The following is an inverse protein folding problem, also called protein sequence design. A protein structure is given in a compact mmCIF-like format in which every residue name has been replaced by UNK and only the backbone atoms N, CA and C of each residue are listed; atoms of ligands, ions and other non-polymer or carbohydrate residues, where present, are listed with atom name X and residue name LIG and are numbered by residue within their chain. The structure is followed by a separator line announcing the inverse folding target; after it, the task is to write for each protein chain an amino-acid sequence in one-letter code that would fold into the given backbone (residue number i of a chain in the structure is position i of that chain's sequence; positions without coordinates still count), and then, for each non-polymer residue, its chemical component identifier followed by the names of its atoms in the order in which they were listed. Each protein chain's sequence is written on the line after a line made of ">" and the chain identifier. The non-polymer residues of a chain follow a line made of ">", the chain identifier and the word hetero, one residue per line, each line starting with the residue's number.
data_IF_819975707657
#
_entry.id   IF_819975707657
#
_cell.length_a   1.000
_cell.length_b   1.000
_cell.length_c   1.000
_cell.angle_alpha   90.00
_cell.angle_beta   90.00
_cell.angle_gamma   90.00
#
_symmetry.space_group_name_H-M   'P 1'
#
loop_
_entity.id
_entity.type
_entity.pdbx_description
1 polymer ?
#
# COMPACT_ATOMS: atom_id res chain seq x y z
N UNK A 1 21.36 10.24 1.39
CA UNK A 1 21.10 9.41 1.47
C UNK A 1 19.90 8.58 0.58
N UNK A 2 19.83 7.79 0.04
CA UNK A 2 18.65 7.20 -0.56
C UNK A 2 17.93 6.04 -0.13
N UNK A 3 16.70 6.49 0.54
CA UNK A 3 15.61 5.20 0.67
C UNK A 3 15.31 4.51 -0.28
N UNK A 4 15.43 3.06 -0.11
CA UNK A 4 15.29 2.35 -0.59
C UNK A 4 14.62 1.25 -0.47
N UNK A 5 13.10 1.47 -0.33
CA UNK A 5 12.16 0.40 0.24
C UNK A 5 11.86 -1.32 -0.32
N UNK A 6 11.33 -2.03 0.12
CA UNK A 6 11.58 -2.72 -0.71
C UNK A 6 9.73 -3.18 -1.98
N UNK A 7 9.78 -3.31 -3.04
CA UNK A 7 9.26 -3.52 -4.31
C UNK A 7 7.57 -4.06 -3.23
N UNK A 8 6.86 -3.14 -3.26
CA UNK A 8 5.05 -3.42 -3.25
C UNK A 8 5.03 -2.88 -1.44
N UNK A 9 5.91 -2.35 -0.92
CA UNK A 9 5.81 -1.95 0.67
C UNK A 9 5.91 -0.42 0.85
N UNK A 10 6.21 0.34 -0.42
CA UNK A 10 5.86 1.88 0.07
C UNK A 10 6.09 2.16 -1.56
N UNK A 11 4.98 3.34 -1.54
CA UNK A 11 4.23 3.88 -3.03
C UNK A 11 5.50 5.07 -3.02
N UNK A 12 6.22 4.88 -4.07
CA UNK A 12 7.08 5.90 -4.81
C UNK A 12 7.36 7.14 -3.64
N UNK A 13 7.12 7.79 -2.53
CA UNK A 13 8.03 8.11 -1.52
C UNK A 13 8.95 9.36 -2.08
N UNK A 14 9.64 8.87 -2.64
CA UNK A 14 10.64 10.13 -3.46
C UNK A 14 9.97 11.19 -4.50
N UNK A 15 9.06 11.16 -4.86
CA UNK A 15 8.51 12.24 -5.04
C UNK A 15 7.72 13.76 -3.76
N UNK A 16 7.83 13.38 -3.25
CA UNK A 16 7.09 13.77 -1.76
C UNK A 16 8.08 14.39 -0.73
N UNK A 17 9.52 14.27 -0.69
CA UNK A 17 10.93 14.63 -0.05
C UNK A 17 11.80 15.16 -0.75
N UNK A 18 12.14 15.89 -0.49
CA UNK A 18 13.75 16.84 -0.62
C UNK A 18 14.41 17.41 0.25
N UNK A 19 15.17 16.28 0.49
CA UNK A 19 16.59 16.85 1.44
C UNK A 19 17.07 17.91 1.59
N UNK A 20 16.79 18.43 0.31
CA UNK A 20 17.35 20.25 0.66
C UNK A 20 16.64 21.46 1.12
N UNK A 21 15.45 21.04 0.75
CA UNK A 21 14.75 21.94 1.72
C UNK A 21 13.76 21.83 2.66
N UNK A 22 14.30 20.43 3.27
CA UNK A 22 13.84 19.65 4.22
C UNK A 22 12.32 19.80 4.45
N UNK A 23 11.78 19.66 3.17
CA UNK A 23 10.28 19.56 3.40
C UNK A 23 9.73 18.39 2.74
N UNK A 24 8.82 17.90 3.48
CA UNK A 24 7.55 16.87 2.37
C UNK A 24 6.63 17.98 2.03
N UNK A 25 6.60 17.27 0.67
CA UNK A 25 5.92 17.84 0.02
C UNK A 25 4.94 17.30 -1.12
N UNK A 26 3.72 17.26 -2.32
CA UNK A 26 3.34 16.84 -2.80
C UNK A 26 2.68 15.14 -2.61
N UNK A 27 2.81 14.87 -1.47
CA UNK A 27 2.12 13.29 -1.11
C UNK A 27 0.81 13.41 -1.31
N UNK A 28 0.15 12.39 -1.25
CA UNK A 28 -1.22 12.28 -1.74
C UNK A 28 -1.63 11.61 -0.31
N UNK A 29 -2.93 11.30 -0.08
CA UNK A 29 -3.68 10.58 1.09
C UNK A 29 -3.05 9.30 1.06
N UNK A 30 -2.85 8.76 -0.13
CA UNK A 30 -1.91 7.40 -0.16
C UNK A 30 -0.58 7.23 0.48
N UNK A 31 -0.15 8.14 0.30
CA UNK A 31 1.23 8.23 0.54
C UNK A 31 1.39 8.59 2.05
N UNK A 32 0.85 9.12 2.91
CA UNK A 32 0.28 9.66 4.00
C UNK A 32 0.06 8.78 4.67
N UNK A 33 -0.59 7.56 4.22
CA UNK A 33 -0.98 6.53 5.15
C UNK A 33 -0.03 6.03 4.93
N UNK A 34 0.52 5.27 3.84
CA UNK A 34 1.43 4.28 3.95
C UNK A 34 3.29 5.06 5.09
N UNK A 35 2.56 6.43 5.06
CA UNK A 35 3.69 7.17 5.86
C UNK A 35 3.67 6.88 7.52
N UNK A 36 2.22 6.97 7.94
CA UNK A 36 1.79 6.86 9.14
C UNK A 36 2.25 5.25 9.76
N UNK A 37 1.82 4.91 8.79
CA UNK A 37 1.54 3.14 9.13
C UNK A 37 3.03 2.39 9.47
N UNK A 38 3.98 2.83 8.69
CA UNK A 38 5.25 2.13 8.26
C UNK A 38 6.35 2.92 8.16
N UNK A 39 6.51 4.03 7.68
CA UNK A 39 7.84 5.04 7.52
C UNK A 39 7.85 5.66 8.80
N UNK A 40 7.25 6.05 9.31
CA UNK A 40 7.44 7.13 10.21
C UNK A 40 7.74 6.64 11.75
N UNK A 41 7.41 5.04 12.22
CA UNK A 41 8.17 4.68 12.96
C UNK A 41 9.48 4.34 13.02
N UNK A 42 9.68 3.76 12.19
CA UNK A 42 11.39 3.35 11.30
C UNK A 42 11.99 4.18 11.52
N UNK A 43 11.88 5.52 11.05
CA UNK A 43 12.41 6.67 10.50
C UNK A 43 12.68 7.70 11.30
N UNK A 44 12.03 8.23 12.09
CA UNK A 44 11.88 8.48 13.61
C UNK A 44 12.62 8.17 14.92
N UNK A 45 12.75 6.57 15.12
CA UNK A 45 14.35 5.91 15.86
C UNK A 45 15.18 6.39 15.82
N UNK A 46 15.50 6.91 16.86
CA UNK A 46 16.81 7.38 17.29
C UNK A 46 16.75 8.91 17.09
N UNK A 47 15.76 9.60 16.62
CA UNK A 47 15.82 11.21 16.38
C UNK A 47 14.99 11.94 17.33
N UNK A 48 14.19 11.25 18.03
CA UNK A 48 13.27 12.17 18.82
C UNK A 48 13.42 10.90 19.89
N UNK A 49 13.16 12.02 21.08
CA UNK A 49 13.18 11.52 22.51
C UNK A 49 12.27 9.95 22.01
N UNK A 50 12.69 8.76 22.84
CA UNK A 50 12.24 7.46 22.81
C UNK A 50 10.39 7.58 23.56
N UNK A 51 10.24 8.16 24.13
CA UNK A 51 9.09 8.56 24.90
C UNK A 51 7.93 8.74 24.09
N UNK A 52 8.59 10.47 22.86
CA UNK A 52 7.68 10.93 22.12
C UNK A 52 7.50 9.48 21.26
N UNK A 53 8.72 9.19 20.60
CA UNK A 53 8.63 7.80 19.52
C UNK A 53 7.66 6.81 20.04
N UNK A 54 7.46 5.92 21.20
CA UNK A 54 6.81 5.70 21.74
C UNK A 54 5.11 5.73 21.08
N UNK A 55 5.02 6.93 21.39
CA UNK A 55 3.39 7.56 21.30
C UNK A 55 3.30 7.59 19.76
N UNK A 56 4.08 7.71 18.73
CA UNK A 56 3.97 7.93 17.27
C UNK A 56 4.04 6.19 17.07
N UNK A 57 4.44 5.33 17.61
CA UNK A 57 4.42 3.93 17.29
C UNK A 57 3.16 3.38 17.40
N UNK A 58 2.35 4.18 18.50
CA UNK A 58 0.91 3.78 18.73
C UNK A 58 0.14 4.14 17.74
N UNK A 59 0.39 5.47 17.61
CA UNK A 59 -0.56 5.82 16.40
C UNK A 59 -0.59 4.77 15.55
N UNK A 60 0.83 4.52 14.83
CA UNK A 60 0.68 3.99 13.95
C UNK A 60 0.75 2.77 14.00
N UNK A 61 0.16 1.62 15.42
CA UNK A 61 -0.49 0.46 15.24
C UNK A 61 -1.66 1.11 15.23
N UNK A 62 -2.45 2.08 15.99
CA UNK A 62 -3.37 2.38 15.81
C UNK A 62 -4.65 2.59 14.39
N UNK A 63 -3.86 3.21 13.90
CA UNK A 63 -4.35 3.61 12.57
C UNK A 63 -4.03 1.90 11.47
N UNK A 64 -2.98 1.13 11.51
CA UNK A 64 -3.17 -0.17 11.14
C UNK A 64 -4.26 -1.28 11.22
N UNK A 65 -4.07 -0.98 12.64
CA UNK A 65 -5.49 -2.05 13.25
C UNK A 65 -6.76 -1.89 12.26
N UNK A 66 -7.01 -0.27 12.55
CA UNK A 66 -8.33 0.19 11.90
C UNK A 66 -8.09 0.06 9.90
N UNK A 67 -7.05 0.05 9.34
CA UNK A 67 -7.17 -0.67 8.44
C UNK A 67 -6.65 -1.77 7.72
N UNK A 68 -7.20 -2.73 9.27
CA UNK A 68 -7.09 -4.51 8.77
C UNK A 68 -7.94 -4.79 8.04
N UNK A 69 -8.36 -5.82 7.17
CA UNK A 69 -8.94 -6.20 6.38
C UNK A 69 -10.40 -7.01 7.24
N UNK A 70 -9.81 -7.36 8.34
CA UNK A 70 -10.45 -8.19 9.21
C UNK A 70 -10.98 -7.46 10.41
N UNK A 71 -11.94 -6.83 10.59
CA UNK A 71 -11.91 -6.42 12.45
C UNK A 71 -12.49 -7.48 13.30
N UNK A 72 -11.96 -7.90 14.42
CA UNK A 72 -12.66 -8.77 15.45
C UNK A 72 -13.69 -7.83 16.15
N UNK A 73 -14.61 -7.82 17.39
CA UNK A 73 -14.75 -7.07 18.34
C UNK A 73 -13.48 -6.66 19.03
N UNK A 74 -12.69 -7.61 19.46
CA UNK A 74 -12.07 -7.04 20.49
C UNK A 74 -11.24 -6.60 20.26
N UNK A 75 -10.76 -6.62 18.98
CA UNK A 75 -9.94 -5.36 18.81
C UNK A 75 -10.56 -4.11 18.62
N UNK A 76 -11.32 -3.80 18.27
CA UNK A 76 -12.47 -2.44 18.30
C UNK A 76 -12.60 -2.41 19.43
N UNK A 77 -12.64 -3.20 20.83
CA UNK A 77 -13.01 -3.18 21.91
C UNK A 77 -11.68 -2.21 22.58
N UNK A 78 -10.19 -3.02 22.20
CA UNK A 78 -9.17 -2.45 22.39
C UNK A 78 -8.58 -1.20 22.28
N UNK A 79 -9.38 -0.25 20.76
CA UNK A 79 -9.26 0.52 19.78
C UNK A 79 -9.81 1.39 20.53
N UNK A 80 -11.16 1.21 21.32
CA UNK A 80 -11.74 2.27 22.21
C UNK A 80 -11.00 2.49 23.26
N UNK A 81 -10.82 1.85 23.71
CA UNK A 81 -9.70 2.11 25.40
C UNK A 81 -8.75 3.08 24.69
N UNK A 82 -7.97 2.52 23.69
CA UNK A 82 -6.74 2.97 22.98
C UNK A 82 -6.89 4.85 23.12
N UNK A 83 -7.66 4.99 21.97
CA UNK A 83 -8.07 6.10 21.34
C UNK A 83 -7.93 7.69 22.23
N UNK A 84 -9.08 7.73 23.95
CA UNK A 84 -8.49 8.74 24.11
C UNK A 84 -6.92 8.69 24.82
N UNK A 85 -6.61 7.75 25.20
CA UNK A 85 -5.42 7.54 25.91
C UNK A 85 -4.36 8.11 24.94
N UNK A 86 -4.24 7.53 23.53
CA UNK A 86 -3.51 8.27 22.66
C UNK A 86 -3.69 9.46 22.36
N UNK A 87 -4.71 10.06 21.94
CA UNK A 87 -5.43 11.51 22.43
C UNK A 87 -4.48 11.91 23.23
N UNK A 88 -4.52 12.04 24.41
CA UNK A 88 -3.87 12.53 26.13
C UNK A 88 -2.65 12.15 25.25
N UNK A 89 -2.01 11.50 25.09
CA UNK A 89 -0.72 11.35 24.98
C UNK A 89 0.06 12.16 23.60
N UNK A 90 -0.31 12.39 22.76
CA UNK A 90 -0.51 13.25 21.88
C UNK A 90 -0.51 15.08 22.02
N UNK A 91 -1.25 15.08 23.05
CA UNK A 91 -1.78 16.56 23.89
C UNK A 91 -0.12 17.13 24.47
N UNK A 92 0.55 16.14 25.20
CA UNK A 92 1.74 16.37 25.97
C UNK A 92 3.03 16.49 24.93
N UNK A 93 2.33 16.27 23.75
CA UNK A 93 3.87 16.31 23.01
C UNK A 93 4.10 17.29 22.04
N UNK A 94 2.32 17.22 21.42
CA UNK A 94 2.56 18.56 20.52
C UNK A 94 1.83 20.07 20.96
N UNK A 95 2.19 21.09 19.97
CA UNK A 95 1.47 22.02 21.13
C UNK A 95 0.04 22.18 20.48
N UNK A 96 -0.61 22.88 21.23
CA UNK A 96 -2.24 23.33 20.82
C UNK A 96 -3.00 23.78 19.52
N UNK A 97 -2.11 24.09 18.74
CA UNK A 97 -1.96 24.74 17.55
C UNK A 97 -2.29 23.52 16.54
N UNK A 98 -1.46 22.28 17.35
CA UNK A 98 -1.19 21.19 16.27
C UNK A 98 -3.16 20.63 16.25
N UNK A 99 -3.75 20.97 17.41
CA UNK A 99 -5.04 20.06 17.42
C UNK A 99 -6.44 21.04 16.74
N UNK A 100 -6.64 19.84 15.75
CA UNK A 100 -7.96 20.42 14.94
C UNK A 100 -9.12 19.21 14.93
N UNK A 101 -10.45 19.39 14.33
CA UNK A 101 -11.20 18.82 14.34
C UNK A 101 -10.92 17.08 13.68
N UNK A 102 -9.95 17.01 13.18
CA UNK A 102 -9.61 16.01 12.55
C UNK A 102 -8.85 15.07 13.79
N UNK A 103 -7.96 15.46 14.31
CA UNK A 103 -7.11 14.87 15.77
C UNK A 103 -8.08 14.11 16.72
N UNK A 104 -9.42 14.98 16.61
CA UNK A 104 -10.61 14.56 17.79
C UNK A 104 -11.30 13.96 17.24
N UNK A 105 -11.18 13.27 15.64
CA UNK A 105 -11.79 12.14 15.01
C UNK A 105 -11.21 10.97 15.56
N UNK A 106 -9.93 10.80 16.18
CA UNK A 106 -9.46 9.34 16.32
C UNK A 106 -10.56 8.61 17.43
N UNK A 107 -10.84 9.74 18.09
CA UNK A 107 -11.63 9.22 19.26
C UNK A 107 -13.04 8.17 18.67
N UNK A 108 -13.38 9.04 18.06
CA UNK A 108 -14.80 7.98 16.91
C UNK A 108 -14.51 7.23 15.85
N UNK A 109 -12.97 6.67 15.31
CA UNK A 109 -13.12 6.31 14.39
C UNK A 109 -13.04 4.51 14.74
N UNK A 110 -13.00 4.10 15.83
CA UNK A 110 -13.48 2.68 16.49
C UNK A 110 -14.80 2.14 15.97
N UNK A 111 -15.56 3.42 16.69
CA UNK A 111 -17.05 3.35 17.15
C UNK A 111 -17.69 3.44 15.64
N UNK A 112 -17.18 3.99 14.14
CA UNK A 112 -17.07 4.23 13.38
C UNK A 112 -16.97 3.09 12.04
N UNK A 113 -16.11 2.11 12.79
CA UNK A 113 -15.64 1.25 12.03
C UNK A 113 -16.19 0.32 12.46
N UNK A 114 -16.71 -0.49 14.29
CA UNK A 114 -17.97 -0.76 14.51
C UNK A 114 -19.17 -1.25 13.55
N UNK A 115 -19.71 0.26 13.59
CA UNK A 115 -20.99 0.63 12.46
C UNK A 115 -20.41 0.25 11.42
N UNK A 116 -19.72 0.25 10.48
CA UNK A 116 -19.33 0.27 8.76
C UNK A 116 -18.54 -0.90 8.85
N UNK A 117 -18.19 -1.55 9.70
CA UNK A 117 -17.13 -2.71 9.14
C UNK A 117 -15.66 -1.92 8.64
N UNK A 118 -14.47 -2.88 8.64
CA UNK A 118 -13.46 -2.36 7.55
C UNK A 118 -13.48 -0.80 6.79
N UNK A 119 -12.44 -0.43 7.10
CA UNK A 119 -12.47 0.96 6.31
C UNK A 119 -12.23 0.67 5.23
N UNK A 120 -11.46 -0.45 4.50
CA UNK A 120 -11.06 -0.59 3.18
C UNK A 120 -12.63 -1.05 2.14
N UNK A 121 -13.49 -0.79 2.66
CA UNK A 121 -14.77 -1.24 2.08
C UNK A 121 -15.80 -0.25 1.78
N UNK A 122 -15.05 0.80 2.46
CA UNK A 122 -16.35 2.23 2.44
C UNK A 122 -15.31 3.39 2.05
N UNK A 123 -13.73 3.50 2.14
CA UNK A 123 -12.86 4.59 1.89
C UNK A 123 -12.72 4.70 -0.06
N UNK A 124 -12.95 5.75 -0.24
CA UNK A 124 -13.39 7.09 -1.35
C UNK A 124 -12.01 6.69 -2.28
N UNK A 125 -11.09 5.45 -2.36
CA UNK A 125 -10.26 5.32 -2.94
C UNK A 125 -10.90 4.80 -4.86
N UNK A 126 -11.68 4.46 -4.57
CA UNK A 126 -12.76 2.96 -5.65
C UNK A 126 -13.16 4.35 -6.34
N UNK A 127 -13.62 5.42 -5.97
CA UNK A 127 -14.91 5.89 -6.30
C UNK A 127 -13.58 6.73 -7.01
N UNK A 128 -12.69 7.49 -6.76
CA UNK A 128 -11.70 8.20 -6.84
C UNK A 128 -11.08 7.94 -8.13
N UNK A 129 -10.78 6.65 -8.28
CA UNK A 129 -10.13 5.85 -9.60
C UNK A 129 -11.45 6.13 -10.62
N UNK A 130 -12.59 5.47 -10.43
CA UNK A 130 -13.59 5.62 -11.08
C UNK A 130 -13.47 6.96 -12.02
N UNK A 131 -14.16 8.01 -11.15
CA UNK A 131 -14.03 9.48 -11.84
C UNK A 131 -12.84 9.81 -12.31
N UNK A 132 -11.15 9.81 -11.98
CA UNK A 132 -10.30 9.39 -12.81
C UNK A 132 -10.53 9.11 -14.31
N UNK A 133 -10.62 7.73 -14.21
CA UNK A 133 -11.37 7.11 -15.26
C UNK A 133 -12.50 7.67 -16.25
N UNK A 134 -13.36 7.99 -15.66
CA UNK A 134 -14.39 8.88 -16.57
C UNK A 134 -14.37 10.23 -17.17
N UNK A 135 -13.60 10.79 -16.31
CA UNK A 135 -12.85 12.16 -17.06
C UNK A 135 -11.78 11.90 -18.00
N UNK A 136 -11.08 11.00 -18.41
CA UNK A 136 -10.06 10.62 -18.85
C UNK A 136 -10.99 10.03 -20.49
N UNK A 137 -12.64 9.57 -20.06
CA UNK A 137 -13.11 9.42 -21.37
C UNK A 137 -14.22 10.62 -22.11
N UNK A 138 -13.98 11.95 -21.21
CA UNK A 138 -14.63 12.98 -21.30
C UNK A 138 -14.03 13.17 -22.46
N UNK A 139 -14.69 13.67 -24.14
CA UNK A 139 -13.95 14.10 -25.06
C UNK A 139 -14.39 15.53 -25.37
N UNK A 140 -16.06 15.42 -25.19
CA UNK A 140 -16.53 17.01 -25.43
C UNK A 140 -16.89 17.45 -24.08
N UNK A 141 -16.24 18.55 -24.11
CA UNK A 141 -16.24 19.31 -22.41
C UNK A 141 -17.65 20.28 -22.36
N UNK A 142 -18.74 20.46 -23.96
CA UNK A 142 -19.87 21.17 -23.76
C UNK A 142 -21.04 20.30 -23.38
N UNK A 143 -20.80 18.97 -23.62
CA UNK A 143 -21.72 18.18 -23.09
C UNK A 143 -21.12 17.17 -22.62
N UNK A 144 -20.78 17.33 -21.04
CA UNK A 144 -19.73 16.24 -19.78
C UNK A 144 -20.37 14.86 -19.99
N UNK A 145 -21.68 15.21 -19.31
CA UNK A 145 -22.01 13.90 -19.20
C UNK A 145 -22.68 12.95 -20.53
N UNK A 146 -23.48 13.23 -21.00
CA UNK A 146 -23.37 12.40 -22.41
C UNK A 146 -22.26 11.94 -22.77
N UNK A 147 -21.00 12.80 -22.95
CA UNK A 147 -19.70 12.20 -23.36
C UNK A 147 -19.43 11.11 -22.09
N UNK A 148 -19.61 10.94 -21.52
CA UNK A 148 -18.94 10.60 -20.03
C UNK A 148 -19.99 8.67 -20.65
N UNK A 149 -21.29 9.21 -20.19
CA UNK A 149 -22.72 8.29 -20.71
C UNK A 149 -22.02 7.02 -22.15
N UNK A 150 -21.98 7.92 -23.13
CA UNK A 150 -21.68 7.18 -24.23
C UNK A 150 -20.30 6.50 -24.68
N UNK A 151 -19.20 7.07 -23.81
CA UNK A 151 -18.07 5.90 -23.46
C UNK A 151 -17.91 5.33 -22.97
N UNK A 152 -18.98 4.99 -21.28
CA UNK A 152 -19.21 4.07 -20.84
C UNK A 152 -20.08 2.72 -21.26
N UNK A 153 -20.99 2.96 -22.09
CA UNK A 153 -21.92 2.76 -22.74
C UNK A 153 -21.11 1.57 -23.79
N UNK A 154 -20.28 2.12 -24.55
CA UNK A 154 -19.13 2.07 -25.69
C UNK A 154 -18.15 0.96 -24.95
N UNK A 155 -17.61 0.91 -23.95
CA UNK A 155 -16.67 0.22 -22.87
C UNK A 155 -17.66 -0.70 -22.70
N UNK A 156 -18.73 -0.89 -22.13
CA UNK A 156 -19.62 -1.79 -21.82
C UNK A 156 -20.13 -2.99 -22.70
N UNK A 157 -20.09 -2.42 -23.90
CA UNK A 157 -20.90 -2.86 -24.97
C UNK A 157 -19.46 -3.65 -25.74
N UNK A 158 -18.92 -3.35 -25.87
CA UNK A 158 -16.96 -3.76 -26.11
C UNK A 158 -16.59 -4.96 -25.31
N UNK A 159 -16.76 -5.16 -24.05
CA UNK A 159 -16.93 -5.65 -22.94
C UNK A 159 -17.27 -7.19 -23.39
N UNK A 160 -18.67 -6.75 -23.54
CA UNK A 160 -19.76 -7.73 -23.78
C UNK A 160 -19.49 -8.47 -25.27
N UNK A 161 -18.93 -8.00 -26.00
CA UNK A 161 -18.74 -8.37 -27.38
C UNK A 161 -17.60 -9.31 -27.60
N UNK A 162 -16.59 -8.97 -26.62
CA UNK A 162 -15.13 -9.76 -26.32
C UNK A 162 -15.80 -10.91 -25.61
N UNK A 163 -16.45 -10.49 -24.70
CA UNK A 163 -16.76 -11.87 -23.82
C UNK A 163 -17.38 -12.87 -24.74
N UNK A 164 -18.07 -12.63 -25.59
CA UNK A 164 -18.85 -13.60 -25.88
C UNK A 164 -18.35 -14.24 -27.58
N UNK A 165 -17.62 -13.70 -28.28
CA UNK A 165 -17.01 -13.64 -29.04
C UNK A 165 -15.44 -14.11 -28.94
N UNK A 166 -14.96 -15.76 -28.34
CA UNK A 166 -13.25 -16.12 -28.21
C UNK A 166 -12.61 -15.60 -29.03
N UNK A 167 -12.53 -14.60 -29.41
CA UNK A 167 -11.43 -13.73 -30.22
C UNK A 167 -9.92 -13.69 -29.49
N UNK A 168 -9.43 -15.11 -29.27
CA UNK A 168 -7.57 -14.72 -29.50
C UNK A 168 -6.85 -13.46 -29.16
N UNK A 169 -7.26 -12.42 -30.25
CA UNK A 169 -6.30 -11.84 -30.52
C UNK A 169 -7.03 -10.13 -30.44
N UNK A 170 -8.19 -10.02 -29.51
CA UNK A 170 -8.54 -8.32 -29.02
C UNK A 170 -8.63 -8.50 -27.65
N UNK A 171 -7.31 -7.85 -27.85
CA UNK A 171 -6.63 -7.77 -26.02
C UNK A 171 -7.74 -5.53 -26.02
N UNK A 172 -8.90 -6.20 -25.30
CA UNK A 172 -9.66 -4.74 -25.07
C UNK A 172 -8.89 -3.90 -24.04
N UNK A 173 -8.73 -3.03 -23.92
CA UNK A 173 -7.77 -2.09 -22.96
C UNK A 173 -8.01 -2.10 -21.53
N UNK A 174 -8.26 -3.05 -20.67
CA UNK A 174 -8.12 -3.21 -19.78
C UNK A 174 -6.52 -3.04 -19.35
N UNK A 175 -6.66 -1.79 -18.57
CA UNK A 175 -5.08 -1.69 -18.22
C UNK A 175 -4.46 -2.99 -16.99
N UNK A 176 -3.78 -3.78 -18.07
CA UNK A 176 -3.28 -4.98 -17.06
C UNK A 176 -2.48 -5.00 -15.75
N UNK A 177 -3.23 -5.26 -14.62
CA UNK A 177 -3.29 -5.17 -13.10
C UNK A 177 -1.87 -4.85 -12.89
N UNK A 178 -1.50 -3.70 -12.17
CA UNK A 178 -0.61 -3.32 -11.90
C UNK A 178 0.69 -4.74 -11.08
N UNK A 179 -0.49 -5.52 -10.62
CA UNK A 179 0.02 -7.07 -10.50
C UNK A 179 -0.28 -7.65 -11.21
N UNK A 180 -0.47 -8.07 -12.08
CA UNK A 180 -0.68 -8.92 -13.14
C UNK A 180 0.52 -10.05 -13.04
N UNK A 181 0.28 -10.89 -12.38
CA UNK A 181 0.98 -12.30 -12.30
C UNK A 181 0.45 -13.03 -13.67
N UNK A 182 1.64 -12.03 -14.73
CA UNK A 182 1.51 -12.40 -15.79
C UNK A 182 1.89 -14.22 -15.59
N UNK A 183 1.47 -15.17 -16.16
CA UNK A 183 1.24 -16.42 -15.90
C UNK A 183 2.94 -16.64 -16.25
N UNK A 184 3.79 -16.68 -15.72
CA UNK A 184 4.76 -17.00 -15.08
C UNK A 184 4.96 -18.35 -15.44
N UNK A 185 5.97 -18.97 -16.43
CA UNK A 185 6.22 -20.19 -16.31
C UNK A 185 6.53 -20.54 -14.94
N UNK A 186 5.32 -21.89 -14.05
CA UNK A 186 6.28 -22.30 -13.03
C UNK A 186 7.34 -22.60 -13.05
N UNK A 187 8.90 -22.67 -12.22
CA UNK A 187 9.58 -22.87 -12.14
C UNK A 187 9.26 -24.62 -11.52
N UNK A 188 9.44 -25.53 -12.27
CA UNK A 188 9.39 -26.50 -11.85
C UNK A 188 10.48 -26.98 -11.22
N UNK A 189 10.93 -26.44 -9.86
CA UNK A 189 12.27 -26.84 -8.93
C UNK A 189 11.42 -27.67 -7.64
N UNK A 190 12.24 -28.65 -7.61
CA UNK A 190 12.04 -29.40 -6.45
C UNK A 190 12.81 -28.82 -4.88
N UNK A 191 13.32 -27.63 -5.12
CA UNK A 191 14.29 -27.07 -4.01
C UNK A 191 12.31 -26.36 -3.19
N UNK A 192 13.08 -26.80 -1.96
CA UNK A 192 11.81 -25.74 -0.60
C UNK A 192 11.78 -24.43 -1.08
N UNK A 193 13.28 -23.79 -1.61
CA UNK A 193 12.52 -22.69 -1.37
C UNK A 193 11.61 -21.85 -3.00
N UNK A 194 11.22 -23.06 -3.44
CA UNK A 194 10.75 -22.44 -5.08
C UNK A 194 9.08 -22.81 -4.71
N UNK A 195 8.99 -23.81 -3.73
CA UNK A 195 7.75 -24.16 -3.65
C UNK A 195 6.45 -23.51 -3.14
N UNK A 196 6.76 -22.31 -3.10
CA UNK A 196 5.83 -21.24 -2.21
C UNK A 196 5.75 -20.35 -4.41
N UNK A 197 4.60 -19.92 -3.77
CA UNK A 197 4.30 -18.35 -4.95
C UNK A 197 5.16 -17.51 -4.60
N UNK A 198 6.75 -17.93 -5.34
CA UNK A 198 7.30 -16.37 -5.14
C UNK A 198 6.64 -15.71 -6.58
N UNK A 199 6.27 -15.04 -6.51
CA UNK A 199 6.33 -13.54 -7.03
C UNK A 199 6.62 -12.53 -6.89
N UNK A 200 7.91 -12.33 -7.58
CA UNK A 200 8.28 -10.60 -7.39
C UNK A 200 7.43 -9.59 -7.73
N UNK A 201 7.70 -8.69 -6.64
CA UNK A 201 6.52 -7.13 -6.52
C UNK A 201 7.08 -6.75 -7.10
N UNK A 202 7.24 -6.15 -8.48
CA UNK A 202 7.40 -4.72 -9.37
C UNK A 202 8.24 -5.20 -10.23
N UNK A 203 8.44 -4.16 -11.34
CA UNK A 203 9.28 -4.57 -12.67
C UNK A 203 10.71 -4.65 -12.25
N UNK A 204 10.44 -6.17 -13.00
CA UNK A 204 12.13 -6.95 -13.74
C UNK A 204 13.43 -5.96 -13.95
N UNK A 205 14.24 -5.68 -13.72
CA UNK A 205 15.41 -4.96 -14.15
C UNK A 205 15.98 -6.13 -14.48
N UNK A 206 16.79 -6.88 -15.24
CA UNK A 206 18.06 -7.62 -15.31
C UNK A 206 19.39 -7.21 -15.21
N UNK A 207 20.07 -7.48 -14.48
CA UNK A 207 21.37 -6.99 -14.06
C UNK A 207 21.73 -8.18 -13.66
N UNK A 208 23.20 -7.45 -14.17
CA UNK A 208 24.53 -8.61 -14.71
C UNK A 208 25.12 -8.62 -12.82
N UNK A 209 25.22 -9.48 -11.72
CA UNK A 209 25.65 -9.96 -10.43
C UNK A 209 27.32 -9.19 -10.28
N UNK A 210 27.61 -8.39 -9.67
CA UNK A 210 28.98 -8.52 -9.77
C UNK A 210 29.60 -9.93 -8.71
N UNK A 211 30.86 -10.10 -8.78
CA UNK A 211 31.27 -11.82 -8.20
C UNK A 211 31.30 -11.37 -6.76
N UNK A 212 31.24 -10.44 -5.89
CA UNK A 212 30.49 -10.27 -4.47
C UNK A 212 29.43 -10.05 -4.44
N UNK A 213 28.28 -9.74 -4.66
CA UNK A 213 26.84 -9.59 -5.09
C UNK A 213 26.32 -11.25 -4.73
N UNK A 214 27.02 -11.75 -6.07
CA UNK A 214 26.80 -13.52 -6.61
C UNK A 214 27.46 -14.39 -5.48
N UNK A 215 28.24 -13.88 -4.50
CA UNK A 215 28.45 -14.90 -3.30
C UNK A 215 27.85 -14.50 -2.05
N UNK A 216 26.97 -13.17 -1.90
CA UNK A 216 26.35 -12.93 -0.51
C UNK A 216 24.72 -13.62 -1.39
N UNK A 217 24.62 -13.34 -2.41
CA UNK A 217 23.03 -14.48 -2.56
C UNK A 217 23.30 -15.54 -2.40
N UNK A 218 24.68 -16.26 -3.02
CA UNK A 218 24.52 -17.80 -2.88
C UNK A 218 24.77 -18.11 -1.41
N UNK A 219 25.63 -17.42 -0.92
CA UNK A 219 25.69 -17.82 0.98
C UNK A 219 24.54 -17.86 1.53
N UNK A 220 23.55 -16.66 1.31
CA UNK A 220 22.11 -16.34 1.75
C UNK A 220 21.25 -17.81 1.18
N UNK A 221 21.24 -17.66 -0.04
CA UNK A 221 20.41 -19.05 -0.29
C UNK A 221 21.13 -20.43 -0.04
N UNK A 222 22.14 -20.69 0.44
CA UNK A 222 22.93 -22.14 0.85
C UNK A 222 22.36 -22.38 2.39
N UNK A 223 22.25 -21.09 3.18
CA UNK A 223 22.14 -21.08 4.82
C UNK A 223 20.69 -21.30 5.13
N UNK A 224 19.60 -20.92 4.04
CA UNK A 224 18.10 -20.80 3.92
C UNK A 224 17.58 -22.06 3.63
N UNK A 225 18.12 -22.89 2.34
CA UNK A 225 17.54 -24.16 1.87
C UNK A 225 17.77 -24.93 2.81
N UNK A 226 16.73 -26.06 3.32
CA UNK A 226 16.93 -27.32 4.32
C UNK A 226 17.41 -28.17 3.69
N UNK A 227 17.15 -28.01 2.41
CA UNK A 227 18.27 -29.16 1.80
C UNK A 227 19.66 -29.50 2.44
N UNK A 228 20.03 -28.04 2.19
CA UNK A 228 21.47 -28.02 2.32
C UNK A 228 22.12 -28.45 4.21
N UNK A 229 21.13 -28.25 5.26
CA UNK A 229 21.32 -27.93 6.30
C UNK A 229 22.40 -29.37 6.81
N UNK A 230 21.93 -30.31 6.13
CA UNK A 230 22.52 -31.78 6.69
C UNK A 230 24.10 -31.56 6.15
N UNK A 231 24.69 -31.24 5.33
CA UNK A 231 25.61 -30.94 5.15
C UNK A 231 26.64 -29.41 5.89
N UNK A 232 25.90 -28.68 6.51
CA UNK A 232 26.27 -27.82 7.37
C UNK A 232 26.81 -28.26 8.84
N UNK A 233 26.03 -29.13 8.96
CA UNK A 233 26.62 -29.74 10.46
C UNK A 233 27.33 -30.56 10.23
#
# INVERSE_FOLDING_TARGET
>A
MRLRFPDGYAVNLKRGASLEKLKIFRLKSHDWHIWIERVMPVMLRGFIPEDEWLVLVELSYFFRSLCAKELSPGVLDEMEELAPELVCKLEKIFPPGFFNPMQHLILHLPTEARMGGPVQNRWCYSTEWMQKTLRAKCKNKCRIEASMAEAFITEEAANFVTAHYEAKNYHLHNPKPRYSDGAREKVRSNLSLFKGKLAPSGASKGKLLDVEEWRTISLYIFTNLTEVRPYIE
#
